data_IF_103602384326
#
_entry.id   IF_103602384326
#
_cell.length_a   1.000
_cell.length_b   1.000
_cell.length_c   1.000
_cell.angle_alpha   90.00
_cell.angle_beta   90.00
_cell.angle_gamma   90.00
#
_symmetry.space_group_name_H-M   'P 1'
#
loop_
_entity.id
_entity.type
_entity.pdbx_description
1 polymer ?
#
# COMPACT_ATOMS: atom_id res chain seq x y z
N UNK A 1 44.28 6.06 24.24
CA UNK A 1 43.56 7.16 24.70
C UNK A 1 42.21 6.06 25.54
N UNK A 2 42.06 6.74 26.85
CA UNK A 2 41.77 5.67 27.37
C UNK A 2 40.35 6.44 27.82
N UNK A 3 39.38 5.40 26.87
CA UNK A 3 37.90 5.56 26.17
C UNK A 3 37.12 5.41 27.36
N UNK A 4 37.14 4.11 28.35
CA UNK A 4 36.26 3.81 29.33
C UNK A 4 36.34 5.44 30.24
N UNK A 5 37.60 5.68 30.94
CA UNK A 5 37.78 7.16 31.54
C UNK A 5 36.55 8.21 31.05
N UNK A 6 36.76 8.15 30.37
CA UNK A 6 36.18 9.23 29.12
C UNK A 6 34.68 9.51 29.30
N UNK A 7 33.99 8.17 28.48
CA UNK A 7 32.34 7.90 28.44
C UNK A 7 32.05 7.77 29.82
N UNK A 8 32.48 7.24 30.73
CA UNK A 8 32.05 7.05 32.27
C UNK A 8 31.73 8.27 33.27
N UNK A 9 32.13 9.44 32.22
CA UNK A 9 31.88 11.06 32.77
C UNK A 9 30.52 11.60 32.01
N UNK A 10 29.78 10.53 31.21
CA UNK A 10 28.75 11.05 30.51
C UNK A 10 27.67 9.68 30.92
N UNK A 11 26.68 10.87 31.51
CA UNK A 11 25.45 10.11 32.30
C UNK A 11 24.12 9.68 31.45
N UNK A 12 24.05 10.32 29.75
CA UNK A 12 23.52 9.58 28.79
C UNK A 12 24.18 7.95 28.12
N UNK A 13 23.22 7.00 28.19
CA UNK A 13 23.89 5.94 27.10
C UNK A 13 24.47 6.15 26.25
N UNK A 14 25.79 5.66 26.37
CA UNK A 14 26.69 6.45 25.48
C UNK A 14 28.06 4.93 25.44
N UNK A 15 28.10 5.05 24.33
CA UNK A 15 29.39 3.77 23.73
C UNK A 15 30.59 5.08 23.04
N UNK A 16 31.74 4.26 22.58
CA UNK A 16 32.50 4.78 21.81
C UNK A 16 32.69 4.17 20.82
N UNK A 17 32.18 4.55 19.04
CA UNK A 17 32.86 3.71 18.40
C UNK A 17 34.32 3.82 17.60
N UNK A 18 34.81 2.80 16.93
CA UNK A 18 35.69 3.23 16.10
C UNK A 18 35.55 2.34 14.65
N UNK A 19 35.72 3.21 13.86
CA UNK A 19 35.62 3.10 12.26
C UNK A 19 37.17 2.93 11.65
N UNK A 20 37.46 1.51 10.84
CA UNK A 20 39.00 1.80 10.65
C UNK A 20 38.55 2.58 8.83
N UNK A 21 39.63 3.18 8.34
CA UNK A 21 39.56 3.03 6.68
C UNK A 21 40.87 2.27 5.79
N UNK A 22 40.63 1.92 5.14
CA UNK A 22 41.28 1.07 4.04
C UNK A 22 41.82 2.09 2.89
N UNK A 23 42.87 1.70 2.28
CA UNK A 23 44.08 2.67 1.20
C UNK A 23 43.03 3.00 0.17
N UNK A 24 41.87 2.17 0.00
CA UNK A 24 40.98 3.05 -1.46
C UNK A 24 40.35 3.86 -0.72
N UNK A 25 40.22 4.43 0.74
CA UNK A 25 38.84 5.58 1.30
C UNK A 25 38.08 4.71 1.80
N UNK A 26 37.50 3.72 1.51
CA UNK A 26 36.32 3.01 2.13
C UNK A 26 36.75 2.67 3.35
N UNK A 27 35.25 2.36 3.73
CA UNK A 27 35.72 2.03 5.27
C UNK A 27 35.50 0.91 5.35
N UNK A 28 36.51 0.05 6.42
CA UNK A 28 36.55 -1.19 7.05
C UNK A 28 35.80 -1.96 8.63
N UNK A 29 36.24 -2.14 9.32
CA UNK A 29 35.67 -2.63 10.54
C UNK A 29 35.21 -1.72 11.08
N UNK A 30 33.93 -1.64 11.76
CA UNK A 30 33.14 -0.94 13.18
C UNK A 30 33.30 -1.50 13.89
N UNK A 31 34.17 -1.06 14.96
CA UNK A 31 33.89 -1.67 16.41
C UNK A 31 32.97 -0.92 17.62
N UNK A 32 32.69 -1.21 18.49
CA UNK A 32 32.29 -0.74 20.20
C UNK A 32 33.26 -0.76 20.77
N UNK A 33 34.32 0.16 21.05
CA UNK A 33 35.34 0.06 21.66
C UNK A 33 35.16 0.25 23.00
N UNK A 34 34.48 0.64 23.90
CA UNK A 34 34.03 1.00 24.98
C UNK A 34 33.07 1.49 25.42
N UNK A 35 31.84 1.42 26.63
CA UNK A 35 30.58 1.92 27.05
C UNK A 35 30.67 2.27 28.24
N UNK A 36 29.78 3.49 28.79
CA UNK A 36 29.32 3.91 30.16
C UNK A 36 28.65 2.45 30.35
N UNK A 37 28.51 2.85 32.25
CA UNK A 37 27.66 1.46 32.71
C UNK A 37 25.99 1.79 32.12
N UNK A 38 25.77 2.51 31.81
CA UNK A 38 24.31 2.33 31.54
C UNK A 38 24.43 2.10 30.12
N UNK A 39 25.16 1.97 29.20
CA UNK A 39 25.01 1.14 27.87
C UNK A 39 25.31 -0.03 28.22
N UNK A 40 26.12 -0.64 28.89
CA UNK A 40 27.13 -1.81 29.35
C UNK A 40 25.52 -2.57 29.69
N UNK A 41 25.38 -1.78 31.01
CA UNK A 41 23.81 -2.49 31.27
C UNK A 41 22.63 -2.77 30.48
N UNK A 42 22.67 -1.90 29.28
CA UNK A 42 21.47 -2.10 27.99
C UNK A 42 21.91 -3.21 27.24
N UNK A 43 22.82 -3.84 27.60
CA UNK A 43 23.63 -5.10 26.80
C UNK A 43 23.23 -6.61 27.88
N UNK A 44 23.40 -6.01 29.27
CA UNK A 44 23.92 -6.90 29.73
C UNK A 44 22.81 -7.44 30.94
N UNK A 45 21.40 -6.78 31.15
CA UNK A 45 20.67 -6.77 31.85
C UNK A 45 19.50 -6.21 31.00
N UNK A 46 18.50 -7.73 31.21
CA UNK A 46 16.96 -7.72 30.65
C UNK A 46 16.46 -6.57 31.11
N UNK A 47 15.54 -5.88 30.01
CA UNK A 47 14.70 -4.75 29.92
C UNK A 47 14.00 -4.28 28.98
N UNK A 48 12.43 -4.85 29.55
CA UNK A 48 11.67 -4.60 28.34
C UNK A 48 11.31 -2.95 28.05
N UNK A 49 12.03 -1.91 28.72
CA UNK A 49 12.16 -1.02 28.20
C UNK A 49 13.16 -0.59 27.39
N UNK A 50 13.81 -1.54 26.73
CA UNK A 50 14.88 -1.44 26.20
C UNK A 50 14.97 -2.33 24.89
N UNK A 51 15.34 -2.15 23.48
CA UNK A 51 15.82 -3.07 22.52
C UNK A 51 16.67 -4.45 23.19
N UNK A 52 16.23 -5.54 22.81
CA UNK A 52 16.77 -6.80 23.11
C UNK A 52 18.25 -6.97 22.21
N UNK A 53 19.77 -6.73 22.43
CA UNK A 53 20.49 -6.81 21.91
C UNK A 53 20.74 -8.48 21.43
N UNK A 54 21.41 -8.82 20.26
CA UNK A 54 21.83 -10.23 20.06
C UNK A 54 22.93 -10.75 20.91
N UNK A 55 23.68 -10.41 21.48
CA UNK A 55 24.69 -10.91 22.86
C UNK A 55 24.37 -10.46 24.17
N UNK A 56 24.36 -11.10 24.79
CA UNK A 56 24.18 -10.76 26.64
C UNK A 56 24.93 -10.43 27.31
N UNK A 57 26.18 -10.05 26.98
CA UNK A 57 27.47 -9.99 27.65
C UNK A 57 28.20 -8.70 26.21
N UNK A 58 28.57 -7.49 27.23
CA UNK A 58 29.57 -6.49 26.50
C UNK A 58 31.02 -7.17 27.07
N UNK A 59 31.34 -7.05 25.19
CA UNK A 59 33.07 -7.18 25.50
C UNK A 59 33.75 -6.08 24.17
N UNK A 60 34.43 -5.62 25.30
CA UNK A 60 35.52 -3.88 25.11
C UNK A 60 36.16 -4.80 23.37
N UNK A 61 36.10 -3.30 22.76
CA UNK A 61 36.58 -3.49 21.01
C UNK A 61 36.28 -4.67 20.00
N UNK A 62 34.92 -4.91 20.69
CA UNK A 62 33.88 -6.12 19.59
C UNK A 62 34.08 -5.30 17.99
N UNK A 63 33.70 -6.26 17.13
CA UNK A 63 32.71 -5.87 15.73
C UNK A 63 31.64 -5.39 16.13
N UNK A 64 30.59 -4.11 15.47
CA UNK A 64 29.20 -4.07 16.07
C UNK A 64 28.03 -5.16 16.05
N UNK A 65 28.34 -5.86 14.81
CA UNK A 65 27.24 -7.00 14.15
C UNK A 65 27.44 -7.78 15.62
N UNK A 66 28.05 -7.94 16.37
CA UNK A 66 27.48 -8.87 17.91
C UNK A 66 26.50 -8.12 18.26
N UNK A 67 26.06 -7.08 18.72
CA UNK A 67 24.92 -7.03 19.26
C UNK A 67 23.96 -6.19 18.53
N UNK A 68 23.83 -5.79 17.25
CA UNK A 68 23.18 -5.67 16.34
C UNK A 68 23.06 -6.06 15.10
N UNK A 69 21.99 -6.66 13.80
CA UNK A 69 22.39 -7.11 12.74
C UNK A 69 23.05 -6.44 11.81
N UNK A 70 23.77 -6.71 11.14
CA UNK A 70 24.04 -5.36 9.77
C UNK A 70 23.32 -4.61 9.48
N UNK A 71 23.78 -3.55 9.20
CA UNK A 71 22.65 -2.20 9.24
C UNK A 71 23.62 -1.04 8.59
N UNK A 72 23.52 -0.81 7.32
CA UNK A 72 23.96 0.26 6.38
C UNK A 72 23.98 1.62 6.61
N UNK A 73 22.66 1.91 7.12
CA UNK A 73 22.71 3.17 7.64
C UNK A 73 23.23 3.25 9.13
N UNK A 74 23.14 2.28 9.89
CA UNK A 74 23.90 2.67 10.52
C UNK A 74 25.82 2.80 10.15
N UNK A 75 26.00 2.13 9.48
CA UNK A 75 27.71 2.11 9.13
C UNK A 75 27.90 3.26 8.52
N UNK A 76 26.92 3.49 7.71
CA UNK A 76 27.24 5.39 6.86
C UNK A 76 27.34 6.27 8.06
N UNK A 77 26.32 6.26 8.76
CA UNK A 77 26.22 7.31 10.17
C UNK A 77 27.54 6.94 11.31
N UNK A 78 28.46 6.20 11.53
CA UNK A 78 29.50 6.20 12.04
C UNK A 78 30.53 6.39 11.46
N UNK A 79 30.70 6.26 9.77
CA UNK A 79 32.13 6.64 8.60
C UNK A 79 31.72 8.48 8.93
N UNK A 80 30.65 9.12 8.38
CA UNK A 80 30.72 9.99 8.61
C UNK A 80 30.66 11.06 9.44
N UNK A 81 30.24 10.49 11.13
CA UNK A 81 31.30 11.10 12.38
C UNK A 81 32.57 10.58 12.47
N UNK A 82 32.58 9.63 12.23
CA UNK A 82 34.40 9.68 12.31
C UNK A 82 35.50 9.88 11.71
N UNK A 83 35.20 9.64 10.41
CA UNK A 83 35.96 9.41 9.00
C UNK A 83 36.11 11.10 8.64
N UNK A 84 34.30 11.63 8.49
CA UNK A 84 34.63 12.93 8.01
C UNK A 84 34.49 13.74 9.13
N UNK A 85 34.29 13.66 10.05
CA UNK A 85 34.01 14.55 11.35
C UNK A 85 32.83 15.28 11.24
N UNK A 86 31.63 14.84 10.80
CA UNK A 86 30.81 15.65 10.88
C UNK A 86 29.68 15.50 12.18
N UNK A 87 29.61 16.18 12.78
CA UNK A 87 28.44 15.74 14.15
C UNK A 87 27.35 15.32 13.67
N UNK A 88 26.85 14.43 14.08
CA UNK A 88 25.75 13.49 13.79
C UNK A 88 24.41 13.71 14.55
N UNK A 89 23.48 14.06 14.28
CA UNK A 89 22.03 14.00 15.34
C UNK A 89 21.24 13.47 14.36
N UNK A 90 20.06 12.49 15.10
CA UNK A 90 18.64 11.58 14.13
C UNK A 90 18.15 11.35 15.25
N UNK A 91 16.94 11.42 14.78
CA UNK A 91 15.76 10.62 15.63
C UNK A 91 14.82 9.67 14.72
N UNK A 92 14.83 8.29 15.20
CA UNK A 92 14.72 7.33 14.43
C UNK A 92 13.77 6.41 15.01
N UNK A 93 12.88 5.62 14.30
CA UNK A 93 12.16 4.19 14.92
C UNK A 93 12.73 3.39 13.80
N UNK A 94 13.43 2.24 13.94
CA UNK A 94 13.65 1.19 13.27
C UNK A 94 12.39 0.17 13.55
N UNK A 95 12.44 -0.14 12.38
CA UNK A 95 11.09 -1.16 12.02
C UNK A 95 11.38 -2.46 13.11
N UNK A 96 12.53 -2.81 13.40
CA UNK A 96 12.72 -4.25 14.06
C UNK A 96 12.78 -3.73 15.75
N UNK A 97 12.58 -2.53 15.86
CA UNK A 97 12.23 -2.16 17.59
C UNK A 97 10.91 -1.33 17.39
N UNK A 98 10.49 -1.94 18.53
CA UNK A 98 9.12 -1.09 19.19
C UNK A 98 9.39 0.10 20.23
N UNK A 99 10.42 0.92 19.59
CA UNK A 99 11.43 2.52 20.27
C UNK A 99 11.49 3.04 19.23
N UNK A 100 11.74 4.77 19.84
CA UNK A 100 12.38 5.66 19.23
C UNK A 100 13.63 5.90 19.48
N UNK A 101 14.48 5.88 19.11
CA UNK A 101 15.96 6.71 18.98
C UNK A 101 16.30 7.95 18.96
N UNK A 102 16.70 8.79 20.08
CA UNK A 102 17.12 9.71 19.79
C UNK A 102 18.66 9.86 19.63
N UNK A 103 19.87 10.15 18.77
CA UNK A 103 20.74 9.69 18.67
C UNK A 103 21.55 10.75 18.51
N UNK A 104 22.98 10.86 19.12
CA UNK A 104 23.89 11.89 18.79
C UNK A 104 25.44 11.08 18.65
N UNK A 105 25.85 11.78 17.89
CA UNK A 105 27.26 11.29 17.71
C UNK A 105 28.61 12.35 17.47
N UNK A 106 29.48 12.54 18.00
CA UNK A 106 30.39 13.39 18.28
C UNK A 106 31.63 12.91 17.78
N UNK A 107 32.24 13.52 16.60
CA UNK A 107 33.80 12.82 16.23
C UNK A 107 34.70 13.11 17.54
N UNK A 108 35.71 12.38 17.23
CA UNK A 108 36.89 12.38 18.15
C UNK A 108 38.44 12.10 17.31
N UNK A 109 39.52 12.91 18.13
CA UNK A 109 40.42 12.44 17.39
C UNK A 109 40.84 11.17 16.86
N UNK A 110 41.14 10.91 15.68
CA UNK A 110 41.81 9.68 14.78
C UNK A 110 43.06 9.49 15.26
N UNK A 111 43.44 7.74 15.01
CA UNK A 111 44.62 7.31 15.43
C UNK A 111 45.34 6.67 14.51
N UNK A 112 45.82 6.69 13.46
CA UNK A 112 46.70 6.08 12.45
C UNK A 112 45.03 6.20 11.15
N UNK A 113 44.95 5.31 10.65
CA UNK A 113 43.83 4.53 10.04
C UNK A 113 42.50 4.71 10.60
N UNK A 114 42.40 4.72 11.87
CA UNK A 114 41.25 4.04 13.09
C UNK A 114 40.49 5.69 13.59
N UNK A 115 39.77 5.87 12.78
CA UNK A 115 38.74 7.13 13.63
C UNK A 115 37.84 6.65 14.43
N UNK A 116 37.36 7.87 15.18
CA UNK A 116 36.53 7.60 16.51
C UNK A 116 35.64 8.43 16.75
N UNK A 117 34.11 8.19 17.11
CA UNK A 117 33.03 8.90 17.40
C UNK A 117 32.62 8.54 18.77
N UNK A 118 31.74 8.93 19.73
CA UNK A 118 30.97 8.75 20.30
C UNK A 118 29.42 8.40 19.88
N UNK A 119 28.69 7.48 20.26
CA UNK A 119 27.78 7.01 20.04
C UNK A 119 26.71 7.29 21.44
N UNK A 120 26.22 8.28 21.47
CA UNK A 120 25.15 8.47 22.68
C UNK A 120 23.73 8.22 22.43
N UNK A 121 22.54 7.70 23.18
CA UNK A 121 21.42 7.37 22.87
C UNK A 121 20.07 7.37 23.76
N UNK A 122 19.31 8.31 23.35
CA UNK A 122 17.87 8.49 24.29
C UNK A 122 16.93 7.35 23.39
N UNK A 123 16.34 6.51 24.26
CA UNK A 123 15.33 5.19 24.00
C UNK A 123 14.19 6.07 24.81
N UNK A 124 12.96 5.95 23.70
CA UNK A 124 11.28 6.36 24.34
C UNK A 124 10.54 5.23 23.91
N UNK A 125 9.18 5.07 24.11
CA UNK A 125 8.79 3.76 23.58
C UNK A 125 7.65 5.13 22.62
N UNK A 126 7.31 6.12 23.08
CA UNK A 126 6.28 7.20 22.42
C UNK A 126 7.45 8.12 21.55
N UNK A 127 6.50 8.47 20.20
CA UNK A 127 6.94 9.30 19.61
C UNK A 127 7.19 10.70 20.23
N UNK A 128 8.17 11.78 20.02
CA UNK A 128 8.33 12.94 20.83
C UNK A 128 8.44 13.93 19.71
N UNK A 129 7.29 14.74 19.53
CA UNK A 129 7.73 15.65 18.83
C UNK A 129 8.46 16.92 18.35
N UNK A 130 8.85 17.10 19.65
CA UNK A 130 9.56 18.30 20.20
C UNK A 130 11.42 17.94 19.17
N UNK A 131 11.82 16.41 19.02
CA UNK A 131 12.79 15.82 18.92
C UNK A 131 12.15 15.59 17.15
N UNK A 132 11.31 15.86 16.67
CA UNK A 132 11.45 16.06 15.15
C UNK A 132 11.65 17.31 14.40
N UNK A 133 11.70 18.03 15.52
CA UNK A 133 11.92 19.32 15.26
C UNK A 133 13.08 19.77 14.50
N UNK A 134 14.27 19.34 14.94
CA UNK A 134 15.95 19.31 14.33
C UNK A 134 15.71 19.14 12.96
N UNK A 135 14.88 19.11 12.37
CA UNK A 135 14.86 18.46 10.51
C UNK A 135 15.08 19.65 10.05
N UNK A 136 15.96 20.71 8.97
CA UNK A 136 15.88 21.52 8.33
C UNK A 136 14.20 22.13 7.49
N UNK A 137 14.56 23.36 7.81
CA UNK A 137 13.38 24.15 7.54
C UNK A 137 12.74 23.76 5.71
N UNK A 138 13.61 23.21 5.09
CA UNK A 138 13.61 23.12 3.88
C UNK A 138 12.88 21.63 3.57
N UNK A 139 13.49 20.70 4.42
CA UNK A 139 12.90 19.11 4.20
C UNK A 139 11.15 19.49 4.99
N UNK A 140 11.06 20.06 6.33
CA UNK A 140 10.12 20.50 6.90
C UNK A 140 8.95 21.12 5.93
N UNK A 141 9.18 22.11 5.07
CA UNK A 141 8.44 22.84 4.00
C UNK A 141 8.12 21.62 2.98
N UNK A 142 9.02 20.77 2.23
CA UNK A 142 8.36 19.67 1.64
C UNK A 142 7.60 18.53 2.25
N UNK A 143 7.50 17.83 3.24
CA UNK A 143 6.57 17.37 3.70
C UNK A 143 5.63 18.01 4.03
N UNK A 144 5.25 19.48 4.73
CA UNK A 144 4.14 19.74 5.14
C UNK A 144 3.57 19.98 3.39
N UNK A 145 4.30 20.81 2.49
CA UNK A 145 3.49 20.58 0.86
C UNK A 145 2.92 19.15 0.14
N UNK A 146 3.67 18.30 0.26
CA UNK A 146 3.21 16.88 0.39
C UNK A 146 1.88 16.48 1.32
N UNK A 147 1.34 16.77 2.66
CA UNK A 147 0.89 16.86 3.14
C UNK A 147 -0.51 17.42 2.63
N UNK A 148 -0.28 18.41 2.49
CA UNK A 148 -1.17 19.59 1.60
C UNK A 148 -1.92 19.10 0.31
N UNK A 149 -0.79 18.60 -0.27
CA UNK A 149 -1.94 18.07 -1.76
C UNK A 149 -2.17 17.17 -1.92
N UNK A 150 -1.52 16.19 -0.85
CA UNK A 150 -2.49 14.42 -0.58
C UNK A 150 -3.99 14.99 0.09
N UNK A 151 -4.29 15.93 1.11
CA UNK A 151 -5.58 16.09 1.63
C UNK A 151 -6.32 16.80 0.62
N UNK A 152 -5.96 17.25 -0.08
CA UNK A 152 -6.84 18.37 -1.24
C UNK A 152 -7.19 17.57 -1.98
N UNK A 153 -6.93 16.75 -2.54
CA UNK A 153 -6.66 15.19 -3.38
C UNK A 153 -8.05 14.99 -4.10
N UNK A 154 -8.60 15.80 -5.17
CA UNK A 154 -10.09 15.14 -5.75
C UNK A 154 -10.29 13.63 -6.97
N UNK A 155 -8.47 13.74 -6.73
CA UNK A 155 -8.26 13.03 -8.29
C UNK A 155 -7.03 12.05 -6.77
N UNK A 156 -6.82 10.88 -6.60
CA UNK A 156 -6.39 10.21 -6.05
C UNK A 156 -4.92 9.75 -6.65
N UNK A 157 -5.05 9.72 -8.21
CA UNK A 157 -4.21 8.83 -9.00
C UNK A 157 -3.00 9.89 -9.49
N UNK A 158 -3.73 11.13 -10.08
CA UNK A 158 -3.40 12.68 -10.15
C UNK A 158 -2.32 12.99 -9.65
N UNK A 159 -2.87 13.13 -7.89
CA UNK A 159 -2.25 13.69 -6.85
C UNK A 159 -1.12 12.74 -6.59
N UNK A 160 -0.89 11.57 -6.72
CA UNK A 160 0.60 10.81 -6.15
C UNK A 160 1.27 10.44 -7.48
N UNK A 161 0.78 10.95 -8.67
CA UNK A 161 1.85 11.24 -9.44
C UNK A 161 2.59 12.72 -8.98
N UNK A 162 2.23 13.63 -9.12
CA UNK A 162 2.22 15.46 -8.79
C UNK A 162 3.69 14.89 -7.89
N UNK A 163 2.85 14.10 -6.71
CA UNK A 163 3.97 14.02 -5.27
C UNK A 163 4.74 13.30 -5.45
N UNK A 164 4.94 11.95 -6.11
CA UNK A 164 6.14 11.05 -6.55
C UNK A 164 7.30 12.40 -7.78
N UNK A 165 6.81 13.69 -8.45
CA UNK A 165 7.25 13.89 -9.07
C UNK A 165 7.94 14.96 -7.99
N UNK A 166 7.19 15.42 -6.85
CA UNK A 166 8.18 16.28 -6.55
C UNK A 166 9.28 15.67 -5.18
N UNK A 167 8.83 14.30 -5.02
CA UNK A 167 9.58 13.83 -4.59
C UNK A 167 11.22 13.49 -5.49
N UNK A 168 10.59 12.92 -6.63
CA UNK A 168 12.13 13.33 -7.59
C UNK A 168 13.10 14.50 -7.50
N UNK A 169 12.15 15.12 -7.83
CA UNK A 169 12.77 16.75 -7.85
C UNK A 169 13.30 16.82 -6.29
N UNK A 170 13.18 16.68 -5.09
CA UNK A 170 13.77 16.78 -3.79
C UNK A 170 14.73 15.98 -3.68
N UNK A 171 15.05 14.70 -4.06
CA UNK A 171 15.98 13.87 -4.25
C UNK A 171 16.84 14.20 -5.40
N UNK A 172 16.30 15.10 -6.23
CA UNK A 172 17.56 15.12 -7.36
C UNK A 172 17.40 14.18 -8.04
N UNK A 173 16.82 12.90 -8.36
CA UNK A 173 17.11 11.62 -8.60
C UNK A 173 16.33 11.91 -10.22
N UNK A 174 17.13 10.41 -10.98
CA UNK A 174 16.45 10.69 -12.31
C UNK A 174 15.20 9.54 -12.25
N UNK A 175 14.97 8.74 -11.71
CA UNK A 175 13.94 8.20 -11.17
C UNK A 175 13.38 8.32 -9.82
N UNK A 176 11.77 8.40 -9.65
CA UNK A 176 11.41 8.20 -8.65
C UNK A 176 9.43 7.29 -8.67
N UNK A 177 9.83 6.09 -8.48
CA UNK A 177 8.85 5.41 -8.20
C UNK A 177 8.21 4.76 -6.95
N UNK A 178 6.40 4.62 -6.90
CA UNK A 178 5.44 4.12 -5.78
C UNK A 178 5.37 2.93 -6.77
N UNK A 179 5.31 1.51 -5.77
CA UNK A 179 4.90 0.27 -6.25
C UNK A 179 4.25 -0.46 -5.06
N UNK A 180 2.55 -0.77 -5.64
CA UNK A 180 1.73 -1.46 -4.45
C UNK A 180 1.86 -2.69 -4.29
N UNK A 181 2.09 -3.29 -3.51
CA UNK A 181 2.03 -5.14 -3.41
C UNK A 181 0.62 -5.71 -3.06
N UNK A 182 0.15 -6.72 -3.32
CA UNK A 182 -1.19 -7.07 -2.74
C UNK A 182 -0.29 -8.81 -2.46
N UNK A 183 -0.78 -8.99 -1.56
CA UNK A 183 0.03 -10.09 -0.85
C UNK A 183 -1.23 -11.37 -0.94
N UNK A 184 -2.13 -11.35 -1.26
CA UNK A 184 -3.06 -12.02 -1.25
C UNK A 184 -3.05 -12.78 -2.88
N UNK A 185 -2.91 -11.72 -3.56
CA UNK A 185 -2.95 -12.04 -5.61
C UNK A 185 -1.81 -12.15 -6.00
N UNK A 186 -0.64 -12.08 -4.91
CA UNK A 186 0.88 -12.15 -5.45
C UNK A 186 1.19 -11.14 -6.62
N UNK A 187 0.56 -9.88 -6.57
CA UNK A 187 0.66 -8.84 -7.55
C UNK A 187 1.55 -7.90 -7.17
N UNK A 188 2.02 -7.08 -8.01
CA UNK A 188 2.83 -5.78 -8.12
C UNK A 188 1.74 -4.64 -9.18
N UNK A 189 1.98 -3.64 -8.70
CA UNK A 189 1.20 -2.42 -9.68
C UNK A 189 1.79 -1.11 -9.31
N UNK A 190 2.13 -0.29 -10.33
CA UNK A 190 3.05 0.87 -10.29
C UNK A 190 1.81 1.66 -9.74
N UNK A 191 1.64 2.27 -9.17
CA UNK A 191 0.65 3.41 -8.68
C UNK A 191 1.65 5.01 -9.02
N UNK A 192 2.18 5.07 -9.42
CA UNK A 192 2.84 5.87 -10.17
C UNK A 192 4.01 6.45 -9.91
N UNK A 193 4.67 6.85 -11.62
CA UNK A 193 6.34 7.02 -11.60
C UNK A 193 6.50 8.52 -12.32
N UNK A 194 8.01 9.01 -11.81
CA UNK A 194 8.63 10.18 -12.31
C UNK A 194 9.91 9.97 -12.62
N UNK A 195 10.31 10.41 -14.05
CA UNK A 195 11.33 10.09 -13.81
C UNK A 195 11.97 11.81 -15.51
N UNK A 196 13.07 12.28 -15.03
CA UNK A 196 13.57 13.18 -15.73
C UNK A 196 14.04 13.42 -17.06
N UNK A 197 14.00 14.01 -17.84
CA UNK A 197 14.23 13.81 -19.67
C UNK A 197 15.74 12.90 -20.21
N UNK A 198 16.49 12.88 -18.84
CA UNK A 198 17.48 12.66 -19.10
C UNK A 198 17.90 10.97 -18.51
N UNK A 199 16.48 10.59 -18.47
CA UNK A 199 16.80 9.00 -17.11
C UNK A 199 16.56 8.22 -18.59
N UNK A 200 17.84 7.05 -18.47
CA UNK A 200 18.40 6.00 -19.13
C UNK A 200 17.41 5.02 -18.86
N UNK A 201 17.04 5.18 -17.46
CA UNK A 201 15.75 3.90 -16.77
C UNK A 201 15.02 3.62 -17.55
N UNK A 202 14.29 1.72 -17.46
CA UNK A 202 13.06 1.49 -18.31
C UNK A 202 12.03 2.23 -17.24
N UNK A 203 10.92 2.51 -17.79
CA UNK A 203 9.16 2.92 -17.16
C UNK A 203 9.02 1.10 -16.35
N UNK A 204 8.67 1.26 -15.26
CA UNK A 204 8.35 0.38 -14.23
C UNK A 204 6.75 -0.72 -14.74
N UNK A 205 6.47 0.22 -15.22
CA UNK A 205 5.33 -0.21 -15.79
C UNK A 205 5.43 -1.49 -17.62
N UNK A 206 6.77 -1.34 -17.93
CA UNK A 206 7.72 -2.16 -18.59
C UNK A 206 7.82 -3.31 -17.99
N UNK A 207 7.96 -3.35 -16.73
CA UNK A 207 9.04 -4.11 -15.94
C UNK A 207 8.57 -5.28 -15.02
N UNK A 208 7.35 -4.05 -14.52
CA UNK A 208 6.70 -5.22 -13.59
C UNK A 208 5.83 -6.25 -14.37
N UNK A 209 5.88 -7.51 -14.21
CA UNK A 209 5.08 -8.54 -14.11
C UNK A 209 4.52 -9.50 -13.16
N UNK A 210 4.24 -10.59 -13.16
CA UNK A 210 3.66 -11.46 -12.51
C UNK A 210 4.86 -12.26 -11.50
N UNK A 211 5.99 -12.26 -11.94
CA UNK A 211 7.17 -12.78 -11.49
C UNK A 211 7.89 -11.81 -10.85
N UNK A 212 7.44 -10.57 -11.27
CA UNK A 212 8.25 -9.04 -9.92
C UNK A 212 8.21 -9.40 -8.84
N UNK A 213 6.95 -9.83 -8.51
CA UNK A 213 6.12 -9.74 -6.95
C UNK A 213 7.31 -10.72 -5.94
N UNK A 214 7.78 -11.83 -6.97
CA UNK A 214 8.84 -12.59 -5.99
C UNK A 214 10.08 -11.82 -5.12
N UNK A 215 10.75 -11.09 -6.59
CA UNK A 215 11.67 -9.87 -6.27
C UNK A 215 10.95 -9.26 -5.72
N UNK A 216 10.05 -8.67 -5.42
CA UNK A 216 9.62 -7.40 -4.35
C UNK A 216 9.45 -7.81 -2.80
N UNK A 217 9.00 -9.05 -2.40
CA UNK A 217 8.74 -9.63 -1.69
C UNK A 217 10.51 -10.01 -0.66
N UNK A 218 11.20 -10.47 -1.43
CA UNK A 218 12.22 -10.60 -0.90
C UNK A 218 13.12 -9.01 -0.28
N UNK A 219 12.63 -7.72 -0.69
CA UNK A 219 13.30 -6.93 -0.33
C UNK A 219 12.65 -6.41 1.25
N UNK A 220 12.08 -6.75 1.79
CA UNK A 220 12.01 -6.43 3.19
C UNK A 220 12.97 -7.25 4.02
N UNK A 221 13.15 -8.31 3.67
CA UNK A 221 14.47 -9.32 4.30
C UNK A 221 15.84 -8.89 3.56
N UNK A 222 15.61 -8.27 2.71
CA UNK A 222 17.33 -7.64 2.03
C UNK A 222 17.45 -5.99 3.47
N UNK A 223 16.55 -5.55 3.02
CA UNK A 223 16.42 -4.11 4.28
C UNK A 223 16.86 -4.96 5.85
N UNK A 224 16.79 -5.87 6.21
CA UNK A 224 17.26 -6.39 7.41
C UNK A 224 16.73 -6.19 8.82
N UNK A 225 15.09 -5.06 8.66
CA UNK A 225 14.71 -4.77 9.73
C UNK A 225 15.34 -3.01 9.93
N UNK A 226 15.68 -2.21 9.26
CA UNK A 226 16.19 -1.04 9.20
C UNK A 226 14.93 -0.12 8.43
N UNK A 227 14.51 0.83 8.47
CA UNK A 227 13.49 1.93 7.79
C UNK A 227 13.55 1.44 6.29
N UNK A 228 14.79 1.44 5.49
CA UNK A 228 14.91 1.38 4.30
C UNK A 228 16.08 0.91 4.01
N UNK A 229 16.56 0.99 2.97
CA UNK A 229 17.96 1.01 2.12
C UNK A 229 18.24 1.66 1.41
N UNK A 230 20.03 1.79 1.58
CA UNK A 230 20.36 3.11 0.35
C UNK A 230 21.46 2.50 0.23
N UNK A 231 21.85 2.79 -1.20
CA UNK A 231 22.67 1.79 -2.13
C UNK A 231 23.58 3.06 -2.57
N UNK A 232 25.14 3.77 -2.40
CA UNK A 232 25.60 4.67 -2.92
C UNK A 232 27.23 4.31 -3.11
N UNK A 233 27.26 3.30 -3.00
CA UNK A 233 29.22 3.15 -3.08
C UNK A 233 29.08 1.83 -3.02
N UNK A 234 30.44 1.00 -3.49
CA UNK A 234 30.70 -0.22 -3.35
C UNK A 234 30.94 -1.35 -2.29
N UNK A 235 30.66 -0.76 -1.23
CA UNK A 235 30.31 -1.56 0.17
C UNK A 235 28.95 -2.17 -0.17
N UNK A 236 27.76 -1.25 -0.24
CA UNK A 236 26.48 -1.13 -0.08
C UNK A 236 26.15 -2.34 -1.14
N UNK A 237 26.78 -1.84 -2.69
CA UNK A 237 26.70 -3.14 -4.10
C UNK A 237 27.00 -3.99 -3.59
N UNK A 238 28.54 -4.73 -2.55
CA UNK A 238 29.12 -5.80 -2.16
C UNK A 238 27.91 -6.48 -1.22
N UNK A 239 26.89 -5.70 -0.04
CA UNK A 239 26.19 -6.05 0.94
C UNK A 239 24.81 -6.54 -0.21
N UNK A 240 24.08 -5.33 -1.27
CA UNK A 240 23.40 -6.10 -1.85
C UNK A 240 23.48 -7.92 -2.60
N UNK A 241 24.96 -7.76 -3.39
CA UNK A 241 24.68 -9.02 -3.95
C UNK A 241 25.24 -10.57 -3.59
N UNK A 242 25.56 -9.65 -1.74
CA UNK A 242 25.95 -11.06 -0.97
C UNK A 242 24.88 -11.50 -0.14
N UNK A 243 23.41 -10.52 -0.32
CA UNK A 243 22.16 -10.77 0.36
C UNK A 243 21.11 -11.28 -0.59
N UNK A 244 21.01 -10.31 -1.82
CA UNK A 244 20.12 -10.44 -2.71
C UNK A 244 20.55 -10.48 -3.76
N UNK A 245 21.02 -11.14 -4.49
CA UNK A 245 22.05 -11.76 -5.76
C UNK A 245 20.63 -10.96 -7.13
N UNK A 246 19.78 -12.01 -6.71
CA UNK A 246 18.81 -11.54 -7.91
C UNK A 246 18.55 -10.28 -7.97
N UNK A 247 18.29 -9.41 -7.01
CA UNK A 247 17.99 -7.80 -6.98
C UNK A 247 19.24 -7.25 -7.88
N UNK A 248 20.33 -7.70 -7.22
CA UNK A 248 21.70 -6.76 -7.44
C UNK A 248 21.86 -7.25 -8.86
N UNK A 249 21.52 -7.90 -9.56
CA UNK A 249 21.60 -8.20 -11.53
C UNK A 249 20.76 -7.12 -11.93
N UNK A 250 19.56 -7.39 -11.36
CA UNK A 250 18.54 -6.73 -11.74
C UNK A 250 18.70 -5.46 -11.90
N UNK A 251 19.39 -4.53 -10.80
CA UNK A 251 19.43 -3.09 -10.86
C UNK A 251 21.00 -2.45 -11.55
N UNK A 252 21.39 -3.99 -11.70
CA UNK A 252 22.79 -3.76 -12.76
C UNK A 252 22.38 -3.78 -14.57
N UNK A 253 21.47 -4.53 -14.11
CA UNK A 253 21.06 -4.52 -16.34
C UNK A 253 20.58 -3.06 -15.93
N UNK A 254 20.09 -2.62 -15.25
CA UNK A 254 18.85 -1.33 -15.84
C UNK A 254 19.81 -0.34 -15.52
N UNK A 255 21.63 -0.30 -15.04
CA UNK A 255 22.16 0.95 -14.89
C UNK A 255 22.10 1.25 -13.56
N UNK A 256 21.58 0.72 -12.62
CA UNK A 256 21.07 1.58 -11.72
C UNK A 256 22.60 2.10 -10.96
N UNK A 257 23.02 3.48 -10.44
CA UNK A 257 24.39 3.57 -9.41
C UNK A 257 24.33 3.69 -8.18
N UNK A 258 23.02 4.41 -7.65
CA UNK A 258 22.53 4.89 -6.62
C UNK A 258 21.15 4.38 -6.51
N UNK A 259 20.66 3.97 -5.08
CA UNK A 259 19.05 3.70 -4.88
C UNK A 259 18.86 3.93 -3.59
N UNK A 260 17.90 4.68 -3.08
CA UNK A 260 17.39 4.48 -1.59
C UNK A 260 15.81 4.06 -2.10
N UNK A 261 15.43 3.60 -0.94
CA UNK A 261 14.22 2.51 -0.99
C UNK A 261 14.05 2.27 0.19
N UNK A 262 12.85 2.80 0.62
CA UNK A 262 11.70 2.43 1.76
C UNK A 262 10.48 2.08 1.53
N UNK A 263 10.12 0.78 2.89
CA UNK A 263 8.48 0.65 2.47
C UNK A 263 7.94 1.04 2.80
N UNK A 264 6.75 1.14 2.85
CA UNK A 264 5.58 2.05 2.84
C UNK A 264 4.78 0.64 4.07
N UNK A 265 5.22 0.93 5.19
CA UNK A 265 3.89 0.04 6.19
C UNK A 265 3.37 0.55 6.75
N UNK A 266 2.37 0.13 7.18
CA UNK A 266 0.95 1.24 8.08
C UNK A 266 0.28 -0.24 9.29
N UNK A 267 0.58 -0.40 9.80
CA UNK A 267 0.11 -1.33 10.84
C UNK A 267 0.26 -2.59 10.63
N UNK A 268 1.54 -2.78 10.71
CA UNK A 268 2.78 -3.76 10.67
C UNK A 268 2.66 -4.45 8.84
N UNK A 269 1.60 -4.10 8.12
CA UNK A 269 1.35 -4.24 6.59
C UNK A 269 2.35 -3.74 5.80
N UNK A 270 3.54 -4.54 5.13
CA UNK A 270 3.71 -3.30 3.78
C UNK A 270 2.87 -3.45 2.72
N UNK A 271 2.22 -1.87 2.37
CA UNK A 271 1.61 -1.80 1.28
C UNK A 271 2.41 -1.96 -0.11
N UNK A 272 3.82 -1.60 -0.41
CA UNK A 272 4.76 -1.43 -1.31
C UNK A 272 5.67 -1.22 -0.85
N UNK A 273 6.10 0.05 -2.17
CA UNK A 273 7.32 0.37 -2.09
C UNK A 273 7.47 1.37 -2.53
N UNK A 274 8.58 2.58 -2.08
CA UNK A 274 8.75 3.74 -2.37
C UNK A 274 10.57 4.14 -3.00
N UNK A 275 11.19 4.36 -3.86
CA UNK A 275 12.36 4.39 -4.67
C UNK A 275 12.71 5.27 -5.28
N UNK A 276 13.77 6.11 -5.03
CA UNK A 276 14.46 7.10 -5.44
C UNK A 276 15.93 6.68 -6.53
N UNK A 277 16.20 6.38 -8.26
CA UNK A 277 17.59 6.01 -8.46
C UNK A 277 18.81 7.36 -8.98
N UNK A 278 19.67 6.72 -8.97
CA UNK A 278 20.75 7.25 -9.77
C UNK A 278 20.32 9.24 -9.24
N UNK A 279 20.85 9.43 -8.00
CA UNK A 279 20.68 10.22 -7.39
C UNK A 279 22.25 10.88 -6.70
N UNK A 280 22.44 12.38 -6.72
CA UNK A 280 23.80 12.44 -5.93
C UNK A 280 23.95 12.26 -5.10
N UNK A 281 24.91 10.79 -4.94
CA UNK A 281 25.16 10.14 -3.42
C UNK A 281 25.59 11.21 -2.47
N UNK A 282 25.98 12.29 -2.53
CA UNK A 282 26.83 13.61 -1.26
C UNK A 282 25.58 14.29 -0.50
N UNK A 283 24.16 13.84 -1.56
CA UNK A 283 22.66 14.97 -0.71
C UNK A 283 22.38 13.37 -0.09
N UNK A 284 22.84 12.10 0.28
CA UNK A 284 22.17 10.91 0.45
C UNK A 284 21.37 11.26 1.71
N UNK A 285 22.23 11.69 2.78
CA UNK A 285 21.44 12.06 4.46
C UNK A 285 20.39 13.13 3.84
N UNK A 286 20.18 14.03 3.21
CA UNK A 286 19.13 14.73 3.02
C UNK A 286 17.93 14.23 2.44
N UNK A 287 18.29 13.63 1.28
CA UNK A 287 17.07 12.32 0.73
C UNK A 287 16.47 11.40 1.56
N UNK A 288 17.26 10.90 2.12
CA UNK A 288 16.82 9.56 3.47
C UNK A 288 15.91 10.45 4.72
N UNK A 289 16.48 11.38 5.28
CA UNK A 289 15.76 12.34 6.20
C UNK A 289 14.43 13.16 5.81
N UNK A 290 14.20 13.62 4.43
CA UNK A 290 13.04 13.89 3.40
C UNK A 290 12.24 12.79 3.32
N UNK A 291 12.92 11.92 3.22
CA UNK A 291 11.80 10.51 2.35
C UNK A 291 11.38 9.73 3.49
N UNK A 292 12.33 9.45 4.78
CA UNK A 292 11.36 8.89 6.23
C UNK A 292 10.12 9.85 6.61
N UNK A 293 10.47 11.02 6.65
CA UNK A 293 9.24 11.85 6.70
C UNK A 293 7.65 11.67 5.96
N UNK A 294 8.47 12.01 4.45
CA UNK A 294 7.74 11.92 3.42
C UNK A 294 6.76 10.61 3.30
N UNK A 295 7.32 9.28 3.78
CA UNK A 295 6.46 8.30 3.36
C UNK A 295 5.75 7.60 4.47
N UNK A 296 5.75 8.17 5.83
CA UNK A 296 4.90 8.50 6.45
C UNK A 296 3.62 8.61 6.04
N UNK A 297 3.32 9.92 5.85
CA UNK A 297 2.21 10.67 4.86
C UNK A 297 2.11 9.92 3.75
N UNK A 298 2.42 9.15 3.15
CA UNK A 298 2.45 8.74 1.75
C UNK A 298 1.49 7.11 2.00
N UNK A 299 2.09 6.58 3.07
CA UNK A 299 1.72 5.38 3.11
C UNK A 299 0.28 5.39 4.09
N UNK A 300 0.42 6.47 4.60
CA UNK A 300 -0.85 6.63 5.73
C UNK A 300 -2.21 6.86 4.71
N UNK A 301 -1.73 7.63 3.54
CA UNK A 301 -2.90 8.23 2.56
C UNK A 301 -3.54 7.34 1.64
N UNK A 302 -2.61 6.20 1.27
CA UNK A 302 -2.45 5.02 0.52
C UNK A 302 -3.29 4.22 1.06
N UNK A 303 -2.90 3.96 2.25
CA UNK A 303 -3.85 2.94 3.24
C UNK A 303 -5.41 3.45 3.60
N UNK A 304 -6.03 4.81 3.70
CA UNK A 304 -6.87 5.42 3.57
C UNK A 304 -7.40 5.28 2.41
N UNK A 305 -7.05 5.56 1.26
CA UNK A 305 -7.16 5.34 -0.37
C UNK A 305 -8.40 4.26 -0.39
N UNK A 306 -7.33 2.98 -0.46
CA UNK A 306 -7.42 1.29 -0.71
C UNK A 306 -8.85 1.16 0.92
N UNK A 307 -8.59 1.99 2.06
CA UNK A 307 -9.86 1.54 3.14
C UNK A 307 -11.09 2.43 2.35
N UNK A 308 -11.14 3.25 1.97
CA UNK A 308 -12.04 4.23 1.19
C UNK A 308 -12.96 3.22 -0.33
N UNK A 309 -12.04 2.98 -1.05
CA UNK A 309 -12.42 2.14 -1.71
C UNK A 309 -13.02 0.59 -1.50
N UNK A 310 -12.34 -0.03 -0.32
CA UNK A 310 -13.20 -1.00 -0.05
C UNK A 310 -14.70 -0.73 0.75
N UNK A 311 -14.73 0.22 1.54
CA UNK A 311 -15.49 0.58 1.95
C UNK A 311 -17.29 0.85 0.57
N UNK A 312 -16.21 1.79 0.00
CA UNK A 312 -17.34 1.75 -1.55
C UNK A 312 -17.46 0.47 -1.77
N UNK A 313 -17.00 -0.24 -2.15
CA UNK A 313 -17.02 -1.73 -3.03
C UNK A 313 -18.56 -2.35 -1.83
N UNK A 314 -17.69 -2.62 -0.66
CA UNK A 314 -18.89 -3.02 0.22
C UNK A 314 -20.25 -2.74 0.61
N UNK A 315 -19.95 -1.02 0.06
CA UNK A 315 -21.26 -0.13 0.55
C UNK A 315 -22.44 -0.51 -1.12
N UNK A 316 -22.15 -1.24 -2.47
CA UNK A 316 -21.98 -0.65 -3.48
C UNK A 316 -22.75 -2.07 -3.87
N UNK A 317 -21.94 -3.00 -3.67
CA UNK A 317 -21.94 -4.87 -3.89
C UNK A 317 -22.97 -5.45 -3.38
N UNK A 318 -23.74 -5.95 -3.55
CA UNK A 318 -24.10 -7.43 -2.99
C UNK A 318 -23.06 -8.91 -3.17
N UNK A 319 -22.53 -9.08 -1.78
CA UNK A 319 -21.66 -9.55 -1.33
C UNK A 319 -21.77 -11.43 -1.74
N UNK A 320 -23.14 -11.57 -2.03
CA UNK A 320 -23.42 -12.91 -2.16
C UNK A 320 -23.52 -13.17 -4.05
N UNK A 321 -23.85 -12.05 -4.52
CA UNK A 321 -24.04 -12.60 -6.02
C UNK A 321 -22.90 -11.57 -7.03
N UNK A 322 -22.37 -10.98 -6.42
CA UNK A 322 -21.57 -9.35 -7.22
C UNK A 322 -21.89 -9.09 -7.52
N UNK A 323 -23.04 -8.53 -8.01
CA UNK A 323 -24.18 -7.63 -8.82
C UNK A 323 -24.43 -6.30 -7.82
N UNK A 324 -24.50 -4.83 -8.20
CA UNK A 324 -25.04 -4.03 -7.28
C UNK A 324 -25.93 -4.22 -5.98
N UNK A 325 -26.22 -3.76 -5.30
CA UNK A 325 -26.76 -3.83 -4.04
C UNK A 325 -27.93 -2.69 -4.21
N UNK A 326 -28.76 -2.95 -3.25
CA UNK A 326 -30.46 -2.42 -2.87
C UNK A 326 -29.64 -0.21 -3.20
N UNK A 327 -28.69 0.02 -2.44
CA UNK A 327 -28.18 1.15 -1.55
C UNK A 327 -27.73 1.64 -3.08
N UNK A 328 -26.73 1.31 -3.44
CA UNK A 328 -26.79 1.55 -5.11
C UNK A 328 -27.57 1.89 -6.05
N UNK A 329 -28.85 0.74 -5.93
CA UNK A 329 -29.96 0.80 -6.46
C UNK A 329 -30.67 2.51 -6.44
N UNK A 330 -31.12 2.66 -5.27
CA UNK A 330 -31.54 3.46 -4.90
C UNK A 330 -30.79 5.37 -4.75
N UNK A 331 -29.28 4.89 -4.39
CA UNK A 331 -28.48 6.38 -4.93
C UNK A 331 -28.85 6.52 -6.84
N UNK A 332 -28.82 5.34 -8.06
CA UNK A 332 -28.71 5.74 -8.71
C UNK A 332 -30.10 6.47 -9.37
N UNK A 333 -31.26 5.77 -8.77
CA UNK A 333 -32.70 6.27 -9.59
C UNK A 333 -32.88 7.31 -8.82
N UNK A 334 -32.46 8.07 -7.41
CA UNK A 334 -32.46 9.01 -6.64
C UNK A 334 -31.58 10.31 -7.74
N UNK A 335 -30.34 10.13 -8.40
CA UNK A 335 -29.66 10.89 -9.20
C UNK A 335 -30.47 10.90 -9.96
N UNK A 336 -30.95 9.90 -11.14
CA UNK A 336 -31.85 10.00 -12.27
C UNK A 336 -32.79 10.93 -11.94
N UNK A 337 -33.10 11.30 -10.67
CA UNK A 337 -34.56 11.73 -10.53
C UNK A 337 -34.36 13.23 -10.39
N UNK A 338 -33.05 13.86 -9.65
CA UNK A 338 -32.72 14.88 -9.10
C UNK A 338 -31.78 15.68 -10.23
N UNK A 339 -31.21 14.89 -11.21
CA UNK A 339 -30.41 15.40 -12.13
C UNK A 339 -31.44 15.68 -13.84
N UNK A 340 -31.73 16.91 -13.93
CA UNK A 340 -32.40 17.41 -15.09
C UNK A 340 -30.64 17.46 -16.51
N UNK A 341 -29.71 18.12 -15.63
CA UNK A 341 -28.96 17.87 -16.81
C UNK A 341 -27.98 16.68 -17.24
N UNK A 342 -28.28 15.64 -16.82
CA UNK A 342 -28.05 14.32 -17.35
C UNK A 342 -28.99 13.18 -17.92
N UNK A 343 -30.17 13.94 -18.35
CA UNK A 343 -31.16 13.43 -19.02
C UNK A 343 -30.32 12.21 -19.61
N UNK A 344 -30.40 10.32 -19.67
CA UNK A 344 -30.66 9.41 -20.22
C UNK A 344 -31.49 9.80 -21.34
N UNK A 345 -31.25 8.99 -22.46
CA UNK A 345 -31.76 8.72 -23.93
C UNK A 345 -31.87 7.22 -23.54
N UNK A 346 -33.18 6.87 -24.20
CA UNK A 346 -33.33 5.11 -24.39
C UNK A 346 -33.49 4.33 -22.69
N UNK A 347 -34.13 5.36 -21.97
CA UNK A 347 -34.02 4.03 -20.89
C UNK A 347 -35.28 2.80 -20.49
N UNK A 348 -34.51 1.84 -20.36
CA UNK A 348 -35.01 0.08 -19.72
C UNK A 348 -34.83 0.08 -18.47
N UNK A 349 -35.94 -0.50 -18.07
CA UNK A 349 -36.16 -1.11 -16.46
C UNK A 349 -36.64 -2.56 -16.61
N UNK A 350 -36.21 -3.48 -16.19
CA UNK A 350 -36.38 -4.70 -15.88
C UNK A 350 -36.42 -5.17 -14.35
N UNK A 351 -37.51 -5.40 -13.81
CA UNK A 351 -37.56 -6.41 -12.92
C UNK A 351 -38.01 -7.82 -12.98
N UNK A 352 -36.93 -8.42 -11.73
CA UNK A 352 -36.40 -10.19 -12.34
C UNK A 352 -36.42 -10.62 -11.20
N UNK A 353 -37.63 -11.42 -10.68
CA UNK A 353 -38.14 -12.03 -9.18
C UNK A 353 -37.90 -13.49 -9.62
N UNK A 354 -36.62 -14.13 -9.03
CA UNK A 354 -36.59 -15.60 -9.00
C UNK A 354 -37.31 -16.36 -8.13
N UNK A 355 -37.75 -17.45 -9.06
CA UNK A 355 -39.27 -18.26 -8.73
C UNK A 355 -38.26 -19.38 -8.09
N UNK A 356 -39.36 -19.67 -6.92
CA UNK A 356 -38.89 -20.92 -5.90
C UNK A 356 -38.08 -20.69 -4.58
N UNK A 357 -37.03 -19.71 -4.62
CA UNK A 357 -36.19 -19.49 -4.04
C UNK A 357 -36.36 -20.26 -2.51
N UNK A 358 -37.35 -20.03 -2.04
CA UNK A 358 -38.04 -20.69 -0.75
C UNK A 358 -37.92 -22.18 -0.92
N UNK A 359 -38.66 -22.68 -1.86
CA UNK A 359 -38.80 -24.17 -1.69
C UNK A 359 -37.12 -24.93 -1.82
N UNK A 360 -36.34 -24.11 -2.65
CA UNK A 360 -34.96 -24.73 -2.59
C UNK A 360 -34.33 -24.65 -1.32
N UNK A 361 -34.77 -23.00 -0.69
CA UNK A 361 -34.06 -23.40 0.90
C UNK A 361 -34.55 -24.19 1.77
N UNK A 362 -36.09 -24.86 1.42
CA UNK A 362 -36.66 -25.56 2.51
C UNK A 362 -36.38 -27.16 1.83
N UNK A 363 -35.72 -27.46 0.78
CA UNK A 363 -35.53 -28.46 0.40
C UNK A 363 -34.07 -28.63 0.76
N UNK A 364 -33.16 -27.70 0.37
CA UNK A 364 -31.07 -27.80 0.31
C UNK A 364 -30.91 -27.20 1.35
N UNK A 365 -31.37 -26.34 2.16
CA UNK A 365 -31.00 -25.46 2.96
C UNK A 365 -30.68 -24.02 2.31
N UNK A 366 -29.95 -22.58 3.35
CA UNK A 366 -29.79 -21.74 3.15
C UNK A 366 -28.01 -21.76 1.86
N UNK A 367 -27.55 -22.97 1.97
CA UNK A 367 -26.25 -22.67 0.91
C UNK A 367 -27.05 -23.06 -0.55
N UNK A 368 -28.26 -24.02 -0.39
CA UNK A 368 -28.68 -24.65 -1.83
C UNK A 368 -29.25 -23.05 -2.64
N UNK A 369 -30.08 -22.34 -1.24
CA UNK A 369 -30.47 -20.95 -2.04
C UNK A 369 -30.00 -19.98 -2.24
N UNK A 370 -28.68 -19.78 -1.93
CA UNK A 370 -27.46 -18.93 -1.93
C UNK A 370 -26.78 -19.28 -3.30
N UNK A 371 -26.52 -20.72 -3.91
CA UNK A 371 -25.70 -21.26 -5.16
C UNK A 371 -27.26 -20.67 -6.27
N UNK A 372 -28.41 -20.83 -5.69
CA UNK A 372 -29.47 -20.48 -6.89
C UNK A 372 -29.41 -19.06 -7.15
N UNK A 373 -29.11 -18.20 -5.82
CA UNK A 373 -28.90 -16.83 -6.42
C UNK A 373 -27.94 -16.31 -7.05
N UNK A 374 -26.90 -17.00 -6.51
CA UNK A 374 -25.51 -16.75 -7.51
C UNK A 374 -25.91 -17.21 -9.03
N UNK A 375 -25.85 -18.29 -9.25
CA UNK A 375 -26.71 -18.31 -10.80
C UNK A 375 -27.66 -17.62 -11.39
N UNK A 376 -28.50 -17.00 -11.01
CA UNK A 376 -29.44 -16.36 -11.06
C UNK A 376 -29.09 -14.90 -11.47
N UNK A 377 -27.72 -14.40 -10.50
CA UNK A 377 -27.35 -13.30 -11.06
C UNK A 377 -26.24 -13.68 -12.17
N UNK A 378 -25.49 -15.12 -12.36
CA UNK A 378 -24.70 -15.11 -13.52
C UNK A 378 -25.84 -15.32 -14.61
N UNK A 379 -26.54 -15.80 -14.70
CA UNK A 379 -27.58 -15.30 -15.87
C UNK A 379 -27.49 -13.91 -16.83
N UNK A 380 -28.16 -13.50 -15.47
CA UNK A 380 -28.16 -12.02 -15.50
C UNK A 380 -27.36 -11.54 -16.14
N UNK A 381 -25.96 -11.23 -15.56
CA UNK A 381 -24.60 -11.03 -16.22
C UNK A 381 -24.58 -11.19 -17.55
N UNK A 382 -24.34 -12.43 -17.81
CA UNK A 382 -24.46 -12.83 -19.30
C UNK A 382 -24.70 -12.13 -20.13
N UNK A 383 -26.12 -12.04 -19.91
CA UNK A 383 -27.44 -11.28 -20.83
C UNK A 383 -27.20 -9.93 -20.81
N UNK A 384 -26.72 -9.06 -19.71
CA UNK A 384 -26.99 -7.84 -19.67
C UNK A 384 -25.30 -7.29 -19.41
N UNK A 385 -24.75 -7.99 -20.67
CA UNK A 385 -23.07 -6.86 -20.53
C UNK A 385 -23.58 -5.63 -20.61
N UNK A 386 -22.49 -4.93 -19.83
CA UNK A 386 -22.19 -3.42 -19.57
C UNK A 386 -23.64 -2.82 -19.60
N UNK A 387 -24.69 -3.60 -19.02
CA UNK A 387 -25.94 -2.29 -18.40
C UNK A 387 -25.63 -2.60 -16.44
N UNK A 388 -26.15 -1.69 -15.84
CA UNK A 388 -26.57 -2.41 -14.49
C UNK A 388 -27.77 -2.91 -13.67
N UNK A 389 -26.98 -3.70 -12.93
CA UNK A 389 -27.53 -4.57 -12.71
C UNK A 389 -27.59 -4.94 -11.00
N UNK A 390 -28.58 -5.00 -10.57
CA UNK A 390 -28.85 -4.51 -8.73
C UNK A 390 -29.77 -5.75 -8.30
N UNK A 391 -29.27 -6.30 -7.26
CA UNK A 391 -30.34 -7.18 -5.85
C UNK A 391 -31.21 -6.43 -5.34
N UNK A 392 -32.07 -6.06 -5.66
CA UNK A 392 -33.13 -5.15 -5.00
C UNK A 392 -33.67 -5.70 -3.08
N UNK A 393 -33.35 -6.87 -3.24
CA UNK A 393 -33.89 -7.67 -1.80
C UNK A 393 -33.89 -9.14 -2.17
N UNK A 394 -33.92 -9.95 -1.13
CA UNK A 394 -34.05 -11.01 -1.29
C UNK A 394 -33.75 -12.19 -2.69
N UNK A 395 -34.89 -12.25 -3.27
CA UNK A 395 -35.02 -13.29 -4.30
C UNK A 395 -34.76 -11.48 -5.50
N UNK A 396 -35.43 -10.48 -5.71
CA UNK A 396 -35.63 -9.65 -6.54
C UNK A 396 -34.60 -8.94 -7.46
N UNK A 397 -34.44 -9.12 -8.26
CA UNK A 397 -33.02 -7.97 -8.83
C UNK A 397 -33.87 -6.70 -10.20
N UNK A 398 -32.98 -5.93 -10.20
CA UNK A 398 -33.59 -4.63 -11.13
C UNK A 398 -32.40 -4.81 -11.99
N UNK A 399 -32.37 -4.20 -13.18
CA UNK A 399 -31.68 -3.92 -14.39
C UNK A 399 -31.96 -3.00 -14.93
N UNK A 400 -30.97 -1.27 -15.35
CA UNK A 400 -31.15 -0.43 -15.69
C UNK A 400 -30.50 -0.70 -16.79
N UNK A 401 -30.88 -0.26 -17.84
CA UNK A 401 -30.51 -0.58 -18.78
C UNK A 401 -30.28 1.57 -19.87
N UNK A 402 -29.44 1.84 -20.56
CA UNK A 402 -29.47 3.38 -20.90
C UNK A 402 -29.08 2.76 -22.32
N UNK A 403 -29.38 3.78 -22.95
CA UNK A 403 -29.05 4.33 -24.98
C UNK A 403 -29.81 2.56 -25.37
N UNK A 404 -30.86 2.28 -25.08
CA UNK A 404 -31.46 1.27 -25.42
C UNK A 404 -32.87 1.36 -26.12
N UNK A 405 -33.53 0.52 -26.53
CA UNK A 405 -34.93 0.57 -27.80
C UNK A 405 -35.59 -0.09 -26.90
N UNK A 406 -37.03 -0.66 -27.37
CA UNK A 406 -38.26 -1.25 -26.06
C UNK A 406 -38.31 -2.78 -26.81
N UNK A 407 -37.58 -2.91 -28.40
CA UNK A 407 -37.12 -4.21 -28.92
C UNK A 407 -36.08 -4.72 -28.39
N UNK A 408 -34.82 -4.16 -28.24
CA UNK A 408 -34.03 -5.04 -27.19
C UNK A 408 -34.37 -5.23 -26.07
N UNK A 409 -34.86 -4.89 -25.12
CA UNK A 409 -35.40 -5.11 -24.02
C UNK A 409 -35.91 -6.21 -23.80
N UNK A 410 -36.82 -5.76 -24.80
CA UNK A 410 -38.53 -7.59 -25.29
C UNK A 410 -37.19 -8.74 -26.16
N UNK A 411 -36.07 -8.33 -26.55
CA UNK A 411 -34.74 -9.65 -26.62
C UNK A 411 -33.91 -9.72 -25.55
N UNK A 412 -33.49 -9.30 -24.58
CA UNK A 412 -32.94 -9.36 -23.75
C UNK A 412 -34.18 -10.01 -22.54
N UNK A 413 -35.08 -10.07 -23.12
CA UNK A 413 -36.04 -10.81 -21.70
C UNK A 413 -36.18 -11.75 -21.90
N UNK A 414 -36.12 -12.31 -23.22
CA UNK A 414 -35.80 -13.70 -24.63
C UNK A 414 -34.44 -14.48 -23.91
N UNK A 415 -33.61 -13.67 -24.03
CA UNK A 415 -32.68 -14.00 -24.14
C UNK A 415 -32.46 -14.39 -22.14
N UNK A 416 -32.78 -13.82 -21.73
CA UNK A 416 -32.91 -14.52 -19.83
C UNK A 416 -33.31 -15.49 -20.41
N UNK A 417 -34.87 -15.39 -20.44
CA UNK A 417 -35.66 -16.81 -20.50
C UNK A 417 -35.11 -18.18 -20.86
N UNK A 418 -34.52 -18.04 -22.34
CA UNK A 418 -33.69 -18.77 -23.11
C UNK A 418 -32.38 -19.73 -21.96
N UNK A 419 -31.85 -18.59 -21.69
CA UNK A 419 -30.50 -19.27 -20.52
C UNK A 419 -30.51 -19.70 -19.22
N UNK A 420 -31.37 -19.17 -19.15
CA UNK A 420 -31.52 -20.03 -17.57
C UNK A 420 -32.31 -20.96 -17.44
N UNK A 421 -32.88 -21.98 -18.67
CA UNK A 421 -32.84 -22.95 -19.11
C UNK A 421 -32.03 -23.78 -18.94
N UNK A 422 -30.78 -23.60 -18.90
CA UNK A 422 -28.99 -24.16 -18.81
C UNK A 422 -28.59 -23.84 -17.51
N UNK A 423 -29.42 -23.29 -16.64
CA UNK A 423 -28.84 -23.47 -15.31
C UNK A 423 -29.93 -24.11 -14.53
N UNK A 424 -29.00 -25.03 -13.72
CA UNK A 424 -30.59 -25.83 -13.11
C UNK A 424 -31.10 -24.75 -11.98
N UNK A 425 -32.59 -25.06 -11.81
CA UNK A 425 -33.68 -24.46 -11.20
C UNK A 425 -33.31 -22.99 -10.88
N UNK A 426 -32.80 -22.35 -11.84
CA UNK A 426 -32.91 -21.01 -12.28
C UNK A 426 -34.22 -20.82 -13.48
N UNK A 427 -35.21 -19.92 -12.93
CA UNK A 427 -36.34 -19.63 -13.25
C UNK A 427 -37.03 -17.48 -12.93
N UNK A 428 -37.29 -16.90 -13.74
CA UNK A 428 -37.52 -15.95 -13.52
C UNK A 428 -38.85 -15.55 -13.80
N UNK A 429 -39.76 -14.78 -12.78
CA UNK A 429 -40.90 -13.75 -13.95
C UNK A 429 -40.18 -12.45 -13.55
N UNK A 430 -40.59 -11.92 -15.24
CA UNK A 430 -39.65 -10.66 -15.54
C UNK A 430 -41.16 -9.77 -15.87
N UNK A 431 -40.42 -8.41 -15.64
CA UNK A 431 -41.32 -7.07 -16.17
C UNK A 431 -40.63 -6.16 -16.71
N UNK A 432 -40.91 -5.26 -17.31
CA UNK A 432 -39.79 -4.60 -18.19
C UNK A 432 -40.79 -3.13 -18.47
N UNK A 433 -39.54 -2.06 -18.27
CA UNK A 433 -40.47 -0.63 -19.25
C UNK A 433 -39.24 -0.14 -20.10
N UNK A 434 -40.43 0.81 -20.78
CA UNK A 434 -38.83 1.11 -21.58
C UNK A 434 -39.68 3.05 -21.56
N UNK A 435 -38.56 4.13 -21.64
CA UNK A 435 -38.93 5.44 -21.39
C UNK A 435 -37.99 5.95 -22.62
N UNK A 436 -38.60 7.04 -23.48
CA UNK A 436 -37.55 7.86 -24.26
C UNK A 436 -36.47 8.82 -23.19
N UNK A 437 -36.90 8.83 -21.86
CA UNK A 437 -35.67 9.82 -21.49
C UNK A 437 -35.67 8.95 -19.86
N UNK A 438 -34.92 9.69 -18.81
CA UNK A 438 -35.09 9.78 -17.42
C UNK A 438 -36.12 10.23 -17.07
N UNK A 439 -36.71 11.28 -17.19
CA UNK A 439 -37.89 11.96 -16.74
C UNK A 439 -39.02 11.03 -15.91
N UNK A 440 -38.98 10.26 -16.94
CA UNK A 440 -40.27 8.85 -16.79
C UNK A 440 -40.12 8.23 -15.82
N UNK A 441 -38.65 7.70 -14.82
CA UNK A 441 -37.86 6.90 -14.44
C UNK A 441 -39.27 6.60 -13.33
N UNK A 442 -40.04 7.22 -12.67
CA UNK A 442 -40.66 6.69 -11.47
C UNK A 442 -42.06 5.54 -12.32
N UNK A 443 -42.41 6.22 -13.21
CA UNK A 443 -43.63 5.23 -14.02
C UNK A 443 -42.63 4.10 -14.44
N UNK A 444 -41.97 4.45 -15.01
CA UNK A 444 -40.53 3.02 -15.52
C UNK A 444 -40.80 2.20 -14.51
N UNK A 445 -40.10 2.12 -13.31
CA UNK A 445 -40.03 1.03 -12.18
C UNK A 445 -41.63 0.65 -11.68
N UNK A 446 -42.36 1.67 -11.62
CA UNK A 446 -43.90 1.18 -10.80
C UNK A 446 -44.38 0.19 -12.38
N UNK A 447 -44.57 0.21 -13.74
CA UNK A 447 -44.70 -0.19 -14.66
C UNK A 447 -43.77 -1.95 -14.65
N UNK A 448 -42.73 -1.53 -14.75
CA UNK A 448 -41.74 -3.10 -14.62
C UNK A 448 -42.34 -3.46 -13.53
N UNK A 449 -42.20 -3.28 -12.22
CA UNK A 449 -42.91 -4.15 -11.15
C UNK A 449 -43.72 -4.76 -11.30
N UNK A 450 -45.13 -3.94 -11.83
CA UNK A 450 -46.49 -4.05 -11.92
C UNK A 450 -46.58 -5.52 -12.83
N UNK A 451 -45.99 -5.00 -13.86
CA UNK A 451 -45.65 -6.48 -15.31
C UNK A 451 -44.80 -7.51 -14.71
N UNK A 452 -44.24 -7.68 -14.20
CA UNK A 452 -43.05 -8.50 -13.00
C UNK A 452 -44.05 -9.54 -12.61
N UNK A 453 -44.99 -8.75 -11.33
CA UNK A 453 -46.33 -9.09 -10.93
C UNK A 453 -47.20 -10.22 -11.55
N UNK A 454 -47.46 -9.56 -12.86
CA UNK A 454 -48.56 -10.62 -13.43
C UNK A 454 -47.30 -11.36 -14.39
N UNK A 455 -46.13 -11.43 -14.42
CA UNK A 455 -45.82 -12.71 -15.20
C UNK A 455 -45.42 -13.81 -14.18
N UNK A 456 -45.48 -13.49 -12.42
CA UNK A 456 -45.11 -14.36 -11.73
C UNK A 456 -46.36 -14.99 -11.69
N UNK A 457 -47.22 -14.54 -10.91
CA UNK A 457 -48.61 -14.86 -11.23
C UNK A 457 -49.43 -15.81 -12.30
N UNK A 458 -48.56 -15.42 -13.45
CA UNK A 458 -48.96 -16.38 -14.16
C UNK A 458 -48.39 -17.91 -14.39
N UNK A 459 -47.22 -17.58 -14.07
CA UNK A 459 -46.27 -18.87 -13.65
C UNK A 459 -46.67 -20.04 -12.72
N UNK A 460 -47.21 -19.15 -11.61
CA UNK A 460 -47.98 -19.80 -10.00
C UNK A 460 -49.36 -20.33 -10.48
N UNK A 461 -49.25 -19.93 -11.63
CA UNK A 461 -51.00 -20.64 -12.33
C UNK A 461 -51.00 -21.68 -13.15
N UNK A 462 -49.89 -21.90 -13.92
CA UNK A 462 -49.36 -22.66 -14.90
C UNK A 462 -48.36 -23.85 -14.13
N UNK A 463 -48.01 -23.55 -12.96
CA UNK A 463 -47.01 -24.73 -11.77
C UNK A 463 -47.85 -24.37 -10.46
N UNK A 464 -49.41 -24.60 -10.07
CA UNK A 464 -49.92 -24.75 -8.90
C UNK A 464 -48.96 -25.53 -8.03
N UNK A 465 -48.40 -26.29 -7.82
CA UNK A 465 -47.73 -27.22 -7.30
C UNK A 465 -46.18 -26.36 -6.70
N UNK A 466 -45.79 -25.70 -7.50
CA UNK A 466 -44.95 -24.91 -6.93
C UNK A 466 -45.20 -23.48 -6.01
N UNK A 467 -46.78 -22.81 -5.71
CA UNK A 467 -47.29 -22.11 -5.13
C UNK A 467 -47.92 -22.45 -3.74
N UNK A 468 -47.20 -22.08 -2.95
CA UNK A 468 -47.15 -21.81 -1.16
C UNK A 468 -47.93 -21.06 -1.08
#
# INVERSE_FOLDING_TARGET
MDFKSFVDLIDVMTCVISVETKADGSYGEIRIVDGNPSYIASIEVPNPNLPQMIASKFIPNSLYQKYIPKDLNFEDFCYRCAVLKQPMHTYVHPERYDFWFNLYMIPLQSIGNIHYCTYSQIISKNADSEQMSNTSASTASAVLNTCIKLRGATNFQHTMEEVISDIRKICDAQSCVVLLTDNEKRTCSVLGESRNEYSMLPSMNRIVNDEFYDLTASWKKTIGGSNGLIIKNSNDWDYLREKNPAWYESLKKEHVESLVLFPLDVNDETLGYIWACNFDVNNAVKIKETLELTIYFVASEIANHKLLERLKILSSIDMLTGVLNRNEMNNRIDGLRNNSSTSLKGVGIIFADLNGLKRVNDKGGHAAGDLLLKNAAMVLQNVFIGDEIYRAGGDEFMVLLSFTTEEEIKEKCRNVKALSKSYKDVSFALGYSYQNDSSGITDALRLADERMYEDKEKYYKEHPELKR
#
